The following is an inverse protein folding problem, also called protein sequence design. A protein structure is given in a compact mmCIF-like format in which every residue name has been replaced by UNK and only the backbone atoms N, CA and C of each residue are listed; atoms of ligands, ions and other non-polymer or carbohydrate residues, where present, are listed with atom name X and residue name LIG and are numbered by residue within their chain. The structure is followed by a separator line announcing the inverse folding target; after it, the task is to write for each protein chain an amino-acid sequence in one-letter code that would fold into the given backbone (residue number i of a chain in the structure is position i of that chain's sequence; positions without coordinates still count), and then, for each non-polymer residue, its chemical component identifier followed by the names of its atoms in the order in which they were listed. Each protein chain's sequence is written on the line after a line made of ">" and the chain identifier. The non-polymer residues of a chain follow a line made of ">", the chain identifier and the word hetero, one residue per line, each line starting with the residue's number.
data_IF_708976510445
#
_entry.id   IF_708976510445
#
_cell.length_a   1.000
_cell.length_b   1.000
_cell.length_c   1.000
_cell.angle_alpha   90.00
_cell.angle_beta   90.00
_cell.angle_gamma   90.00
#
_symmetry.space_group_name_H-M   'P 1'
#
loop_
_entity.id
_entity.type
_entity.pdbx_description
1 polymer ?
#
# COMPACT_ATOMS: atom_id res chain seq x y z
N UNK A 1 -15.43 11.34 -6.07
CA UNK A 1 -16.19 10.67 -5.09
C UNK A 1 -17.56 11.41 -4.72
N UNK A 2 -18.66 11.84 -4.80
CA UNK A 2 -19.47 12.34 -5.15
C UNK A 2 -20.58 10.63 -6.10
N UNK A 3 -19.75 10.60 -6.86
CA UNK A 3 -20.43 9.03 -7.59
C UNK A 3 -20.47 7.84 -6.89
N UNK A 4 -19.82 7.87 -6.11
CA UNK A 4 -18.83 6.88 -5.42
C UNK A 4 -20.01 6.22 -4.02
N UNK A 5 -20.20 7.33 -3.83
CA UNK A 5 -21.17 7.56 -2.19
C UNK A 5 -22.56 7.62 -2.92
N UNK A 6 -22.70 8.01 -4.05
CA UNK A 6 -24.20 7.53 -4.03
C UNK A 6 -24.59 5.71 -4.88
N UNK A 7 -23.78 5.05 -5.20
CA UNK A 7 -23.73 3.65 -5.53
C UNK A 7 -23.96 2.99 -4.33
N UNK A 8 -22.80 3.43 -3.45
CA UNK A 8 -22.52 3.07 -1.69
C UNK A 8 -24.03 2.32 -1.58
N UNK A 9 -25.35 2.66 -2.05
CA UNK A 9 -26.38 2.63 -1.71
C UNK A 9 -26.97 1.22 -2.12
N UNK A 10 -26.00 0.74 -2.96
CA UNK A 10 -26.29 -0.77 -4.04
C UNK A 10 -25.15 -1.75 -3.82
N UNK A 11 -23.93 -1.53 -3.26
CA UNK A 11 -22.97 -2.55 -2.95
C UNK A 11 -22.56 -2.12 -1.67
N UNK A 12 -22.78 -3.75 -1.09
CA UNK A 12 -22.47 -3.98 0.38
C UNK A 12 -20.70 -3.26 0.35
N UNK A 13 -20.43 -2.19 1.83
CA UNK A 13 -19.42 -1.79 1.73
C UNK A 13 -18.32 -2.69 2.27
N UNK A 14 -18.74 -4.19 2.52
CA UNK A 14 -17.70 -5.08 2.80
C UNK A 14 -17.28 -5.92 1.45
N UNK A 15 -18.06 -5.29 0.41
CA UNK A 15 -17.28 -5.80 -0.89
C UNK A 15 -15.83 -5.25 -1.04
N UNK A 16 -16.71 -3.43 -1.67
CA UNK A 16 -15.41 -2.67 -1.93
C UNK A 16 -14.07 -2.53 -0.97
N UNK A 17 -14.32 -2.95 0.30
CA UNK A 17 -13.62 -3.30 1.41
C UNK A 17 -12.61 -4.38 0.84
N UNK A 18 -13.21 -5.32 0.58
CA UNK A 18 -12.49 -6.62 0.47
C UNK A 18 -11.78 -6.33 -1.12
N UNK A 19 -12.59 -6.02 -1.88
CA UNK A 19 -11.77 -5.69 -3.23
C UNK A 19 -10.44 -4.67 -3.27
N UNK A 20 -10.69 -3.57 -2.43
CA UNK A 20 -9.16 -2.96 -2.25
C UNK A 20 -7.93 -3.87 -1.14
N UNK A 21 -8.73 -4.80 -0.18
CA UNK A 21 -7.94 -5.55 0.04
C UNK A 21 -7.12 -6.64 -1.24
N UNK A 22 -7.92 -7.33 -1.69
CA UNK A 22 -7.65 -7.82 -2.94
C UNK A 22 -6.58 -7.26 -3.88
N UNK A 23 -7.21 -6.36 -3.99
CA UNK A 23 -6.11 -5.16 -5.01
C UNK A 23 -4.83 -4.71 -4.51
N UNK A 24 -4.77 -4.42 -3.31
CA UNK A 24 -3.31 -4.21 -2.71
C UNK A 24 -2.54 -5.30 -2.66
N UNK A 25 -2.90 -6.44 -1.98
CA UNK A 25 -2.07 -7.81 -2.41
C UNK A 25 -1.67 -7.95 -3.50
N UNK A 26 -2.58 -8.18 -4.71
CA UNK A 26 -1.84 -8.09 -5.98
C UNK A 26 -1.36 -7.20 -6.64
N UNK A 27 -0.92 -5.79 -6.37
CA UNK A 27 -0.60 -5.05 -6.30
C UNK A 27 0.87 -4.83 -5.61
N UNK A 28 0.94 -5.40 -4.28
CA UNK A 28 2.45 -6.11 -3.77
C UNK A 28 3.02 -6.58 -4.36
N UNK A 29 2.51 -7.97 -4.63
CA UNK A 29 2.91 -9.35 -5.43
C UNK A 29 3.61 -9.29 -7.04
N UNK A 30 2.84 -7.91 -7.84
CA UNK A 30 3.15 -7.74 -8.87
C UNK A 30 4.46 -6.62 -9.09
N UNK A 31 4.61 -5.68 -7.93
CA UNK A 31 5.93 -5.23 -7.27
C UNK A 31 7.23 -6.53 -7.31
N UNK A 32 6.66 -7.48 -6.30
CA UNK A 32 7.62 -8.62 -6.11
C UNK A 32 8.38 -9.18 -7.86
N UNK A 33 6.89 -9.54 -8.57
CA UNK A 33 7.61 -10.25 -9.34
C UNK A 33 8.17 -9.06 -10.55
N UNK A 34 7.75 -7.75 -10.59
CA UNK A 34 8.70 -7.14 -10.98
C UNK A 34 9.70 -6.91 -10.91
N UNK A 35 10.27 -6.89 -9.26
CA UNK A 35 11.69 -6.84 -9.20
C UNK A 35 12.50 -7.81 -9.32
N UNK A 36 12.09 -8.72 -8.90
CA UNK A 36 12.64 -10.42 -9.76
C UNK A 36 12.87 -10.25 -11.17
N UNK A 37 11.86 -10.17 -11.74
CA UNK A 37 11.87 -10.02 -13.55
C UNK A 37 12.53 -8.76 -14.05
N UNK A 38 12.81 -7.76 -13.35
CA UNK A 38 13.91 -7.03 -13.99
C UNK A 38 14.86 -7.22 -13.61
N UNK A 39 15.62 -7.92 -12.23
CA UNK A 39 17.11 -7.46 -11.74
C UNK A 39 17.20 -6.81 -11.23
N UNK A 40 16.58 -5.73 -10.88
CA UNK A 40 16.86 -4.56 -11.10
C UNK A 40 17.12 -3.66 -12.24
N UNK A 41 17.67 -4.32 -13.19
CA UNK A 41 17.57 -3.37 -14.56
C UNK A 41 16.70 -2.48 -14.81
N UNK A 42 17.46 -1.44 -14.81
CA UNK A 42 16.79 0.19 -15.52
C UNK A 42 16.62 0.21 -17.03
N UNK A 43 15.20 0.58 -17.07
CA UNK A 43 14.63 1.15 -18.39
C UNK A 43 13.15 1.60 -18.41
N UNK A 44 12.79 1.79 -19.65
CA UNK A 44 11.73 2.58 -19.64
C UNK A 44 10.13 1.30 -19.58
N UNK A 45 10.51 0.15 -19.99
CA UNK A 45 9.37 -0.79 -19.32
C UNK A 45 8.79 -0.94 -17.83
N UNK A 46 10.33 -1.00 -17.41
CA UNK A 46 9.96 -1.10 -15.42
C UNK A 46 9.74 0.33 -14.97
N UNK A 47 10.05 1.30 -15.89
CA UNK A 47 9.57 2.65 -14.96
C UNK A 47 7.89 2.68 -15.05
N UNK A 48 7.71 2.61 -16.29
CA UNK A 48 6.26 2.43 -16.91
C UNK A 48 5.38 1.74 -16.18
N UNK A 49 5.77 0.45 -15.62
CA UNK A 49 5.26 -0.20 -14.65
C UNK A 49 5.02 -0.09 -13.30
N UNK A 50 6.14 0.31 -12.74
CA UNK A 50 6.16 0.93 -11.51
C UNK A 50 4.99 2.00 -11.62
N UNK A 51 5.27 2.93 -12.44
CA UNK A 51 3.92 4.28 -12.49
C UNK A 51 2.59 3.43 -12.15
N UNK A 52 2.13 2.56 -13.27
CA UNK A 52 0.68 1.36 -13.11
C UNK A 52 0.84 1.04 -11.59
N UNK A 53 1.61 0.58 -11.71
CA UNK A 53 1.40 -0.45 -9.81
C UNK A 53 1.41 0.97 -9.05
N UNK A 54 1.87 1.79 -8.79
CA UNK A 54 1.52 3.23 -7.97
C UNK A 54 -0.09 3.25 -7.86
N UNK A 55 0.00 3.76 -8.99
CA UNK A 55 -1.85 4.40 -9.18
C UNK A 55 -2.50 3.34 -8.72
N UNK A 56 -2.28 2.11 -9.37
CA UNK A 56 -3.07 0.49 -8.58
C UNK A 56 -3.12 0.77 -7.13
N UNK A 57 -1.96 0.97 -6.32
CA UNK A 57 -1.84 1.02 -4.68
C UNK A 57 -2.85 2.15 -4.35
N UNK A 58 -2.81 3.40 -5.19
CA UNK A 58 -3.57 4.92 -4.41
C UNK A 58 -4.81 4.80 -4.87
N UNK A 59 -5.31 3.73 -5.67
CA UNK A 59 -6.67 2.87 -5.94
C UNK A 59 -7.26 2.11 -5.23
N UNK A 60 -6.17 0.80 -4.70
CA UNK A 60 -6.94 0.32 -3.81
C UNK A 60 -6.55 0.96 -2.24
N UNK A 61 -5.91 1.61 -1.98
CA UNK A 61 -5.64 2.65 -0.78
C UNK A 61 -7.37 3.71 -0.33
N UNK A 62 -7.71 3.82 -1.43
CA UNK A 62 -8.81 5.25 -1.60
C UNK A 62 -9.92 4.42 -1.08
N UNK A 63 -9.89 2.97 -1.80
CA UNK A 63 -10.91 1.80 -1.80
C UNK A 63 -11.21 1.66 0.41
N UNK A 64 -10.08 0.92 0.67
CA UNK A 64 -9.82 0.40 1.99
C UNK A 64 -10.27 1.51 3.10
N UNK A 65 -9.31 2.49 3.11
CA UNK A 65 -9.18 3.25 3.53
C UNK A 65 -10.91 4.54 3.57
N UNK A 66 -10.94 4.97 2.54
CA UNK A 66 -12.38 5.34 2.82
C UNK A 66 -13.57 4.65 2.63
N UNK A 67 -13.34 3.45 2.58
CA UNK A 67 -14.71 2.27 3.28
C UNK A 67 -14.49 2.12 4.93
N UNK A 68 -13.64 1.87 5.26
CA UNK A 68 -13.05 1.63 6.56
C UNK A 68 -13.30 3.05 7.56
N UNK A 69 -12.67 4.14 7.19
CA UNK A 69 -13.23 5.84 7.91
C UNK A 69 -14.86 5.39 7.61
N UNK A 70 -15.35 5.38 6.50
CA UNK A 70 -16.98 5.45 6.43
C UNK A 70 -17.53 4.80 7.77
N UNK A 71 -17.34 3.52 7.51
CA UNK A 71 -17.76 2.09 8.66
C UNK A 71 -17.68 2.37 10.44
N UNK A 72 -16.33 3.35 10.14
CA UNK A 72 -16.05 3.67 11.67
C UNK A 72 -16.59 5.05 12.48
N UNK A 73 -17.31 5.79 11.34
CA UNK A 73 -17.94 7.64 11.58
C UNK A 73 -19.15 6.74 12.26
N UNK A 74 -19.45 5.34 11.98
CA UNK A 74 -21.08 5.51 12.28
C UNK A 74 -20.92 4.73 14.04
N UNK A 75 -19.53 4.51 14.54
CA UNK A 75 -19.39 4.03 15.22
C UNK A 75 -18.93 4.92 16.50
N UNK A 76 -18.25 4.64 17.93
CA UNK A 76 -18.17 5.09 18.52
C UNK A 76 -16.47 5.43 18.49
N UNK A 77 -16.39 6.71 18.56
CA UNK A 77 -15.29 7.86 18.52
C UNK A 77 -13.49 6.91 18.47
N UNK A 78 -13.76 6.23 19.55
CA UNK A 78 -12.82 5.28 19.86
C UNK A 78 -11.75 4.56 18.94
N UNK A 79 -12.73 4.00 18.35
CA UNK A 79 -12.65 3.24 16.60
C UNK A 79 -11.43 4.18 15.78
N UNK A 80 -12.37 4.72 15.18
CA UNK A 80 -11.70 5.65 14.53
C UNK A 80 -9.85 6.44 14.62
N UNK A 81 -10.36 6.92 15.95
CA UNK A 81 -9.03 7.20 16.61
C UNK A 81 -8.02 6.14 16.93
N UNK A 82 -8.30 4.95 16.75
CA UNK A 82 -7.50 3.73 17.23
C UNK A 82 -7.02 3.36 15.38
N UNK A 83 -7.93 3.57 14.56
CA UNK A 83 -8.03 3.29 13.25
C UNK A 83 -6.43 3.88 12.85
N UNK A 84 -6.86 5.50 12.88
CA UNK A 84 -5.75 6.45 12.40
C UNK A 84 -4.71 6.07 13.31
N UNK A 85 -4.72 6.08 14.72
CA UNK A 85 -3.43 5.95 15.25
C UNK A 85 -2.46 4.91 15.00
N UNK A 86 -3.08 3.55 14.60
CA UNK A 86 -2.49 2.74 13.58
C UNK A 86 -1.81 2.85 12.23
N UNK A 87 -2.77 3.58 11.48
CA UNK A 87 -2.30 3.99 10.52
C UNK A 87 -0.66 4.57 10.59
N UNK A 88 -0.77 5.86 11.29
CA UNK A 88 0.20 6.87 11.93
C UNK A 88 1.48 5.81 12.53
N UNK A 89 1.24 4.70 13.37
CA UNK A 89 2.56 4.10 13.66
C UNK A 89 3.05 2.78 12.65
N UNK A 90 2.36 2.42 11.96
CA UNK A 90 2.38 1.85 10.67
C UNK A 90 3.56 3.29 9.24
N UNK A 91 3.30 4.50 9.08
CA UNK A 91 4.27 5.00 8.83
C UNK A 91 5.06 5.38 9.22
N UNK A 92 5.16 5.61 10.64
CA UNK A 92 6.17 5.58 11.57
C UNK A 92 7.33 4.29 11.57
N UNK A 93 6.86 3.37 11.66
CA UNK A 93 7.62 1.74 11.47
C UNK A 93 8.02 1.59 10.22
N UNK A 94 7.44 2.24 9.23
CA UNK A 94 8.01 2.22 7.61
C UNK A 94 8.96 3.04 7.56
N UNK A 95 8.88 4.36 8.21
CA UNK A 95 10.71 5.27 8.02
C UNK A 95 11.23 4.90 8.66
N UNK A 96 11.31 3.75 10.02
CA UNK A 96 12.20 3.18 11.12
C UNK A 96 13.16 2.38 9.81
N UNK A 97 12.36 0.90 9.23
CA UNK A 97 12.66 0.42 8.54
C UNK A 97 13.65 0.91 7.39
N UNK A 98 13.15 1.72 6.84
CA UNK A 98 14.03 2.52 5.80
C UNK A 98 15.37 3.40 5.80
N UNK A 99 15.19 3.37 7.51
CA UNK A 99 16.84 4.17 7.56
C UNK A 99 17.35 2.97 8.42
N UNK A 100 17.06 1.90 8.84
CA UNK A 100 17.43 0.86 9.32
C UNK A 100 18.33 -0.34 8.20
N UNK A 101 17.56 0.44 7.12
CA UNK A 101 18.01 -0.67 5.86
C UNK A 101 19.07 0.57 5.15
N UNK A 102 18.74 1.44 4.94
CA UNK A 102 20.08 2.57 4.48
C UNK A 102 21.10 2.15 5.38
N UNK A 103 21.07 2.26 7.18
CA UNK A 103 22.43 2.06 7.63
C UNK A 103 22.79 0.72 8.10
N UNK A 104 21.97 -0.36 7.87
CA UNK A 104 22.59 -1.22 7.49
C UNK A 104 23.41 -2.07 6.02
N UNK A 105 22.62 -1.12 4.91
CA UNK A 105 23.04 -1.64 3.84
C UNK A 105 23.93 -0.46 2.61
N UNK A 106 24.11 0.69 3.40
CA UNK A 106 24.80 1.56 2.54
C UNK A 106 26.39 1.25 2.22
N UNK A 107 26.67 0.20 2.83
CA UNK A 107 28.35 0.00 3.03
C UNK A 107 28.01 -1.37 1.71
N UNK A 108 27.12 -2.08 1.17
CA UNK A 108 27.28 -3.42 0.50
C UNK A 108 26.51 -3.11 -0.66
N UNK A 109 27.18 -3.98 -1.45
CA UNK A 109 27.24 -4.31 -3.00
C UNK A 109 25.93 -4.41 -3.09
N UNK A 110 25.19 -4.43 -3.81
CA UNK A 110 23.57 -4.65 -4.32
C UNK A 110 22.80 -4.42 -2.89
N UNK A 111 23.18 -4.11 -1.63
CA UNK A 111 22.47 -4.21 -0.31
C UNK A 111 21.70 -3.45 -0.30
N UNK A 112 21.20 -2.43 -0.80
CA UNK A 112 19.95 -1.84 -1.18
C UNK A 112 18.64 -2.01 -1.56
N UNK A 113 19.08 -3.35 -2.51
CA UNK A 113 18.02 -3.80 -3.52
C UNK A 113 17.77 -4.74 -2.24
N UNK A 114 18.13 -5.61 -1.76
CA UNK A 114 18.33 -6.87 -0.98
C UNK A 114 17.52 -6.30 0.22
N UNK A 115 17.50 -4.74 0.88
CA UNK A 115 17.06 -4.47 1.59
C UNK A 115 15.49 -3.80 1.35
N UNK A 116 15.19 -3.67 0.30
CA UNK A 116 13.73 -3.09 -0.23
C UNK A 116 12.88 -4.62 -0.94
N UNK A 117 13.68 -5.66 -1.29
CA UNK A 117 12.88 -7.24 -1.34
C UNK A 117 12.17 -7.42 0.63
N UNK A 118 13.27 -7.18 1.17
CA UNK A 118 13.17 -7.33 3.12
C UNK A 118 11.90 -6.40 3.51
N UNK A 119 11.95 -4.94 2.66
CA UNK A 119 10.99 -4.20 3.12
C UNK A 119 9.66 -4.77 2.62
N UNK A 120 9.24 -5.51 1.09
CA UNK A 120 8.38 -5.58 0.49
C UNK A 120 7.82 -7.23 1.03
N UNK A 121 8.78 -7.85 1.72
CA UNK A 121 8.27 -8.93 2.54
C UNK A 121 7.27 -9.09 3.85
#
# INVERSE_FOLDING_TARGET
>A
MAILAYNESKIDTRKRILAGFILFFASTLSLLLLDLGTSGKGGIGPFLSIWAIVACFGVAGAHVEGGMVGDLSFMCPKFIQSYIAGQAAAGALTSALRLLTKAIFEKSHDGLRKGVSMLCL
#
